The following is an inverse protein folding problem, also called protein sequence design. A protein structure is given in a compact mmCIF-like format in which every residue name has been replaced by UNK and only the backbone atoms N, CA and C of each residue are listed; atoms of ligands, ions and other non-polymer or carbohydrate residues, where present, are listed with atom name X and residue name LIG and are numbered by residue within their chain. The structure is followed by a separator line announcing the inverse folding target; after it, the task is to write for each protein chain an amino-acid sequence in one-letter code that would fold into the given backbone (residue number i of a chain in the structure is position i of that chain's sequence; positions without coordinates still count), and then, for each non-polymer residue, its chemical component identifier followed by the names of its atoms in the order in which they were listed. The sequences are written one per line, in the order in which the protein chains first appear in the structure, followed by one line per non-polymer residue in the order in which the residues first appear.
data_IF_355933046761
#
_entry.id   IF_355933046761
#
_cell.length_a   1.000
_cell.length_b   1.000
_cell.length_c   1.000
_cell.angle_alpha   90.00
_cell.angle_beta   90.00
_cell.angle_gamma   90.00
#
_symmetry.space_group_name_H-M   'P 1'
#
loop_
_entity.id
_entity.type
_entity.pdbx_description
1 polymer ?
#
# COMPACT_ATOMS: atom_id res chain seq x y z
N UNK A 1 10.43 -5.36 17.10
CA UNK A 1 10.19 -7.07 17.39
C UNK A 1 9.19 -7.44 18.41
N UNK A 2 8.70 -6.64 19.58
CA UNK A 2 7.39 -6.37 20.46
C UNK A 2 5.79 -6.16 20.01
N UNK A 3 5.61 -5.29 18.66
CA UNK A 3 4.81 -5.24 18.14
C UNK A 3 4.56 -6.65 17.14
N UNK A 4 5.74 -7.15 17.11
CA UNK A 4 5.27 -8.49 16.52
C UNK A 4 4.88 -9.50 16.96
N UNK A 5 5.39 -9.44 17.89
CA UNK A 5 5.02 -10.80 19.05
C UNK A 5 3.70 -10.40 19.64
N UNK A 6 3.71 -9.55 19.70
CA UNK A 6 2.18 -8.94 20.11
C UNK A 6 1.08 -9.19 18.92
N UNK A 7 1.20 -8.85 17.96
CA UNK A 7 0.66 -9.35 16.59
C UNK A 7 0.17 -10.78 16.51
N UNK A 8 1.33 -11.38 16.68
CA UNK A 8 1.35 -13.38 16.67
C UNK A 8 0.26 -13.37 17.47
N UNK A 9 0.79 -13.54 19.01
CA UNK A 9 -0.43 -13.64 19.87
C UNK A 9 -1.58 -13.31 19.77
N UNK A 10 -1.80 -12.40 20.02
CA UNK A 10 -3.30 -11.69 19.57
C UNK A 10 -4.28 -11.79 18.10
N UNK A 11 -3.63 -12.45 17.33
CA UNK A 11 -4.35 -12.53 15.94
C UNK A 11 -4.94 -13.83 16.09
N UNK A 12 -4.61 -14.85 17.17
CA UNK A 12 -4.98 -16.04 17.51
C UNK A 12 -6.68 -15.84 18.59
N UNK A 13 -6.52 -14.59 18.71
CA UNK A 13 -7.79 -14.12 20.04
C UNK A 13 -8.85 -13.96 19.06
N UNK A 14 -9.78 -13.49 19.91
CA UNK A 14 -11.54 -12.84 19.07
C UNK A 14 -10.80 -11.44 18.41
N UNK A 15 -11.01 -11.28 16.92
CA UNK A 15 -11.03 -10.51 16.04
C UNK A 15 -12.66 -9.46 16.24
N UNK A 16 -14.10 -10.55 16.29
CA UNK A 16 -15.50 -10.48 16.72
C UNK A 16 -15.47 -11.29 17.76
N UNK A 17 -17.13 -10.87 18.16
CA UNK A 17 -17.82 -11.87 18.78
C UNK A 17 -19.12 -11.67 18.31
N UNK A 18 -19.65 -13.08 17.71
CA UNK A 18 -21.53 -12.68 17.67
C UNK A 18 -22.01 -12.72 19.10
N UNK A 19 -22.66 -12.19 19.69
CA UNK A 19 -23.59 -12.57 20.77
C UNK A 19 -24.89 -13.30 20.06
N UNK A 20 -24.55 -14.36 20.75
CA UNK A 20 -25.71 -15.70 20.11
C UNK A 20 -26.83 -15.53 21.47
N UNK A 21 -27.85 -15.61 21.12
CA UNK A 21 -29.13 -15.44 21.95
C UNK A 21 -29.17 -16.43 22.96
N UNK A 22 -28.43 -17.46 22.58
CA UNK A 22 -28.77 -18.96 23.55
C UNK A 22 -27.04 -18.81 24.81
N UNK A 23 -27.36 -19.32 25.50
CA UNK A 23 -26.80 -19.14 27.03
C UNK A 23 -25.58 -19.78 26.81
N UNK A 24 -24.79 -20.59 25.95
CA UNK A 24 -23.68 -21.16 25.90
C UNK A 24 -22.53 -20.38 24.71
N UNK A 25 -21.69 -20.09 24.80
CA UNK A 25 -20.69 -19.60 24.28
C UNK A 25 -20.92 -18.80 23.12
N UNK A 26 -21.30 -17.41 22.67
CA UNK A 26 -20.87 -16.81 21.32
C UNK A 26 -20.03 -17.08 20.69
N UNK A 27 -19.46 -17.40 19.11
CA UNK A 27 -18.83 -18.14 17.89
C UNK A 27 -18.03 -16.62 18.09
N UNK A 28 -16.69 -17.04 18.24
CA UNK A 28 -15.44 -15.90 18.60
C UNK A 28 -14.79 -16.20 16.54
N UNK A 29 -14.46 -15.28 16.07
CA UNK A 29 -13.77 -15.21 14.60
C UNK A 29 -12.30 -14.64 15.30
N UNK A 30 -11.14 -15.33 14.84
CA UNK A 30 -10.12 -14.64 15.07
C UNK A 30 -9.14 -14.02 13.20
N UNK A 31 -8.42 -13.30 13.96
CA UNK A 31 -7.31 -13.14 12.01
C UNK A 31 -7.28 -14.05 10.96
N UNK A 32 -7.54 -15.45 11.66
CA UNK A 32 -7.26 -16.33 10.51
C UNK A 32 -8.78 -17.22 10.43
N UNK A 33 -9.61 -16.69 11.04
CA UNK A 33 -10.84 -16.95 10.47
C UNK A 33 -11.28 -16.76 8.89
N UNK A 34 -12.16 -17.50 8.56
CA UNK A 34 -12.68 -17.26 7.11
C UNK A 34 -14.11 -16.22 6.72
N UNK A 35 -14.49 -16.35 8.33
CA UNK A 35 -15.79 -15.15 8.46
C UNK A 35 -14.99 -13.80 8.10
N UNK A 36 -15.86 -12.90 7.59
CA UNK A 36 -16.39 -11.36 7.08
C UNK A 36 -14.94 -11.19 6.42
N UNK A 37 -14.75 -11.91 6.14
CA UNK A 37 -13.16 -11.64 4.92
C UNK A 37 -11.69 -11.28 5.90
N UNK A 38 -12.04 -11.92 6.83
CA UNK A 38 -10.70 -11.86 7.93
C UNK A 38 -9.19 -12.67 6.76
N UNK A 39 -9.50 -13.75 7.26
CA UNK A 39 -8.55 -14.72 5.97
C UNK A 39 -9.10 -13.86 4.21
N UNK A 40 -7.90 -13.93 3.88
CA UNK A 40 -6.73 -14.00 4.07
C UNK A 40 -6.10 -12.52 4.43
N UNK A 41 -6.69 -11.47 4.20
CA UNK A 41 -6.30 -9.93 4.26
C UNK A 41 -5.70 -9.43 5.77
N UNK A 42 -6.81 -10.03 6.91
CA UNK A 42 -5.78 -9.56 8.29
C UNK A 42 -4.79 -10.22 8.26
N UNK A 43 -4.83 -11.80 8.12
CA UNK A 43 -3.96 -12.89 8.11
C UNK A 43 -2.31 -12.30 7.50
N UNK A 44 -2.64 -11.52 6.43
CA UNK A 44 -1.72 -11.39 5.76
C UNK A 44 -0.98 -10.07 6.55
N UNK A 45 -1.47 -9.04 7.46
CA UNK A 45 -1.27 -7.93 8.09
C UNK A 45 -0.19 -8.68 9.47
N UNK A 46 -0.48 -10.00 9.61
CA UNK A 46 -0.42 -10.56 10.62
C UNK A 46 1.09 -11.01 9.82
N UNK A 47 1.00 -11.65 9.17
CA UNK A 47 2.13 -13.02 8.76
C UNK A 47 3.41 -11.66 8.18
N UNK A 48 3.13 -10.35 7.21
CA UNK A 48 3.83 -9.55 7.52
C UNK A 48 4.68 -8.42 8.31
N UNK A 49 4.02 -8.55 9.64
CA UNK A 49 4.39 -8.05 10.36
C UNK A 49 5.49 -9.17 11.08
N UNK A 50 5.20 -9.89 11.75
CA UNK A 50 5.98 -11.16 12.08
C UNK A 50 7.33 -11.65 11.09
N UNK A 51 6.97 -11.68 10.06
CA UNK A 51 7.82 -11.55 9.34
C UNK A 51 9.19 -10.29 9.76
N UNK A 52 8.65 -9.39 9.24
CA UNK A 52 9.22 -8.31 9.97
C UNK A 52 10.40 -8.38 11.01
N UNK A 53 9.26 -8.17 12.31
CA UNK A 53 9.52 -8.86 13.12
C UNK A 53 11.24 -10.05 13.64
N UNK A 54 10.66 -11.07 12.86
CA UNK A 54 11.99 -12.20 13.03
C UNK A 54 12.98 -11.59 12.29
N UNK A 55 12.74 -10.30 11.24
CA UNK A 55 14.29 -10.13 10.62
C UNK A 55 14.86 -9.18 11.83
N UNK A 56 14.10 -8.53 12.31
CA UNK A 56 15.00 -7.32 13.52
C UNK A 56 15.33 -8.73 14.64
N UNK A 57 15.12 -9.53 14.64
CA UNK A 57 15.66 -10.51 15.91
C UNK A 57 16.86 -11.12 15.07
N UNK A 58 16.49 -11.98 14.37
CA UNK A 58 18.12 -12.09 13.39
C UNK A 58 18.97 -11.34 13.21
N UNK A 59 18.94 -9.91 12.88
CA UNK A 59 19.83 -9.01 12.84
C UNK A 59 20.61 -9.03 14.13
N UNK A 60 19.45 -8.55 15.07
CA UNK A 60 20.11 -8.24 16.41
C UNK A 60 20.75 -9.51 17.26
N UNK A 61 20.38 -10.40 17.19
CA UNK A 61 21.01 -11.52 17.64
C UNK A 61 21.68 -12.56 17.16
N UNK A 62 21.51 -12.15 15.96
CA UNK A 62 22.17 -13.78 15.19
C UNK A 62 23.60 -12.71 14.19
N UNK A 63 24.00 -11.60 14.57
CA UNK A 63 24.97 -11.33 13.53
C UNK A 63 24.90 -11.46 12.37
N UNK A 64 24.03 -12.01 11.20
CA UNK A 64 23.58 -12.54 10.25
C UNK A 64 24.16 -12.24 8.86
N UNK A 65 24.32 -10.66 8.70
CA UNK A 65 25.03 -10.21 7.88
C UNK A 65 23.85 -9.79 6.91
N UNK A 66 22.60 -9.53 7.53
CA UNK A 66 21.56 -9.53 6.33
C UNK A 66 21.58 -8.09 5.72
N UNK A 67 21.14 -8.12 4.22
CA UNK A 67 21.45 -7.15 3.34
C UNK A 67 20.67 -5.67 3.81
N UNK A 68 21.22 -4.83 3.83
CA UNK A 68 20.92 -3.24 4.53
C UNK A 68 19.17 -2.94 3.70
N UNK A 69 18.88 -3.29 2.63
CA UNK A 69 17.75 -3.26 1.37
C UNK A 69 17.44 -4.55 0.85
N UNK A 70 15.91 -4.67 0.77
CA UNK A 70 15.13 -5.97 -0.24
C UNK A 70 14.83 -5.37 -1.35
N UNK A 71 15.41 -5.13 -2.16
CA UNK A 71 15.08 -4.20 -3.67
C UNK A 71 15.14 -2.56 -3.22
N UNK A 72 13.93 -2.62 -3.64
CA UNK A 72 14.65 -0.45 -2.93
C UNK A 72 14.29 -0.17 -2.01
N UNK A 73 13.60 -0.59 -1.38
CA UNK A 73 13.42 -0.31 0.63
C UNK A 73 14.64 -1.27 1.01
N UNK A 74 14.88 -0.26 2.28
CA UNK A 74 15.61 -0.35 3.48
C UNK A 74 14.86 -1.41 4.67
N UNK A 75 14.89 -1.89 5.32
CA UNK A 75 14.34 -2.70 6.36
C UNK A 75 13.13 -1.49 7.35
N UNK A 76 13.67 -0.48 7.15
CA UNK A 76 13.11 0.97 8.02
C UNK A 76 11.65 1.26 7.18
N UNK A 77 11.75 1.20 5.73
CA UNK A 77 11.23 1.74 4.93
C UNK A 77 9.95 0.57 4.86
N UNK A 78 10.63 -0.51 4.90
CA UNK A 78 9.00 -1.71 4.55
C UNK A 78 8.34 -2.16 6.53
N UNK A 79 9.24 -1.61 7.70
CA UNK A 79 8.69 -1.47 8.80
C UNK A 79 7.45 -0.28 8.49
N UNK A 80 7.78 0.40 8.42
CA UNK A 80 7.68 2.14 8.03
C UNK A 80 5.84 1.80 7.40
N UNK A 81 5.88 1.03 6.04
CA UNK A 81 5.00 1.03 5.24
C UNK A 81 4.23 -0.09 5.43
N UNK A 82 4.39 -1.10 5.75
CA UNK A 82 3.57 -1.94 6.86
C UNK A 82 3.36 -1.47 7.30
N UNK A 83 3.43 -0.85 8.70
CA UNK A 83 2.88 -0.32 10.16
C UNK A 83 1.63 0.14 9.72
N UNK A 84 2.10 1.31 8.26
CA UNK A 84 0.90 2.38 8.15
C UNK A 84 -0.21 1.18 7.32
N UNK A 85 0.31 0.71 6.40
CA UNK A 85 -0.71 0.07 5.70
C UNK A 85 -1.49 -1.16 6.45
N UNK A 86 -0.90 -1.81 7.53
CA UNK A 86 -1.36 -2.62 7.87
C UNK A 86 -2.90 -2.04 9.16
N UNK A 87 -2.00 -0.16 9.53
CA UNK A 87 -2.66 -0.04 10.19
C UNK A 87 -4.27 0.65 10.02
N UNK A 88 -4.31 0.57 8.49
CA UNK A 88 -5.32 1.66 7.42
C UNK A 88 -6.09 0.33 7.53
N UNK A 89 -5.60 -0.61 7.51
CA UNK A 89 -6.75 -1.84 7.17
C UNK A 89 -7.34 -2.41 8.33
N UNK A 90 -6.29 -2.73 9.57
CA UNK A 90 -7.19 -3.11 11.06
C UNK A 90 -7.88 -1.85 10.96
N UNK A 91 -7.75 -0.70 11.19
CA UNK A 91 -8.86 0.57 11.34
C UNK A 91 -10.05 -0.40 10.44
N UNK A 92 -10.23 -0.30 9.24
CA UNK A 92 -10.65 -0.61 8.07
C UNK A 92 -12.13 -1.31 8.93
N UNK A 93 -11.36 -2.84 9.56
CA UNK A 93 -12.39 -3.79 10.29
C UNK A 93 -12.85 -3.36 11.77
N UNK A 94 -11.65 -2.42 12.33
CA UNK A 94 -12.54 -1.99 13.60
C UNK A 94 -13.54 -0.82 13.53
N UNK A 95 -13.51 -0.49 11.84
CA UNK A 95 -14.83 1.30 12.40
C UNK A 95 -15.46 0.48 10.95
N UNK A 96 -15.62 -1.04 11.15
CA UNK A 96 -16.92 -2.05 9.94
C UNK A 96 -18.09 -1.72 10.52
N UNK A 97 -19.08 -1.72 10.33
CA UNK A 97 -20.62 -1.24 10.87
C UNK A 97 -21.24 -2.75 10.52
N UNK A 98 -22.27 -2.96 11.20
CA UNK A 98 -22.87 -4.05 11.41
C UNK A 98 -22.69 -4.63 12.80
N UNK A 99 -22.86 -3.84 14.03
CA UNK A 99 -23.90 -4.14 15.18
C UNK A 99 -22.92 -5.43 15.94
N UNK A 100 -21.83 -5.83 14.96
CA UNK A 100 -20.75 -6.87 15.34
C UNK A 100 -19.57 -6.40 16.94
N UNK A 101 -19.45 -7.24 17.35
CA UNK A 101 -18.70 -6.35 18.63
C UNK A 101 -17.70 -7.15 18.57
N UNK A 102 -16.20 -6.06 18.70
CA UNK A 102 -14.96 -5.78 18.13
C UNK A 102 -14.55 -6.94 19.26
N UNK A 103 -13.36 -7.87 19.39
CA UNK A 103 -13.02 -9.09 20.17
C UNK A 103 -11.26 -8.12 20.57
N UNK A 104 -10.80 -8.11 21.62
CA UNK A 104 -9.77 -7.90 22.36
C UNK A 104 -8.54 -8.22 20.67
N UNK A 105 -8.48 -8.82 20.26
CA UNK A 105 -7.27 -9.55 19.58
C UNK A 105 -7.07 -8.14 18.39
N UNK A 106 -7.95 -7.56 17.51
CA UNK A 106 -8.63 -6.41 16.98
C UNK A 106 -7.82 -5.36 17.30
N UNK A 107 -8.02 -4.79 18.88
CA UNK A 107 -7.75 -3.73 18.88
C UNK A 107 -6.31 -4.18 19.60
N UNK A 108 -6.07 -4.72 20.19
CA UNK A 108 -4.06 -5.34 20.79
C UNK A 108 -3.21 -5.11 19.19
N UNK A 109 -3.60 -5.70 18.35
CA UNK A 109 -3.01 -5.83 16.82
C UNK A 109 -3.11 -3.95 16.11
N UNK A 110 -4.28 -3.86 16.51
CA UNK A 110 -4.48 -2.68 15.83
C UNK A 110 -3.33 -1.62 16.96
N UNK A 111 -3.03 -1.51 17.77
CA UNK A 111 -2.07 -1.27 18.35
C UNK A 111 -0.69 -1.73 18.45
N UNK A 112 -0.61 -2.67 17.85
CA UNK A 112 0.43 -3.21 17.48
C UNK A 112 1.12 -2.53 16.49
N UNK A 113 0.86 -2.46 15.17
CA UNK A 113 0.82 -1.61 14.18
C UNK A 113 1.23 -0.07 13.87
N UNK A 114 0.52 0.18 14.95
CA UNK A 114 0.94 1.92 15.18
C UNK A 114 2.14 1.68 16.30
N UNK A 115 2.16 1.05 17.45
CA UNK A 115 3.74 0.58 17.84
C UNK A 115 4.85 0.51 16.62
N UNK A 116 4.81 -0.08 15.54
CA UNK A 116 5.67 -0.46 14.65
C UNK A 116 5.83 0.74 13.69
N UNK A 117 4.67 1.58 13.46
CA UNK A 117 5.32 2.71 12.99
C UNK A 117 5.91 3.83 13.96
N UNK A 118 5.26 4.17 15.17
CA UNK A 118 6.37 4.87 16.12
C UNK A 118 7.52 4.24 16.10
N UNK A 119 8.08 3.03 16.01
CA UNK A 119 9.52 2.21 16.12
C UNK A 119 10.09 2.89 14.88
N UNK A 120 9.21 2.63 13.89
CA UNK A 120 10.24 2.62 12.38
C UNK A 120 10.49 4.25 12.49
N UNK A 121 9.65 5.40 12.47
CA UNK A 121 9.70 6.85 13.02
C UNK A 121 10.86 6.95 13.47
N UNK A 122 10.57 6.46 14.73
CA UNK A 122 12.21 6.65 15.98
C UNK A 122 13.32 6.46 15.09
N UNK A 123 13.63 5.38 14.80
CA UNK A 123 14.73 4.95 14.16
C UNK A 123 15.13 5.99 12.62
N UNK A 124 14.08 6.19 11.61
CA UNK A 124 14.55 7.16 10.97
C UNK A 124 14.75 8.61 11.55
N UNK A 125 14.00 8.94 12.52
CA UNK A 125 14.85 10.24 13.19
C UNK A 125 16.32 10.29 13.62
N UNK A 126 16.80 8.99 14.30
CA UNK A 126 17.91 8.98 14.59
C UNK A 126 18.78 9.29 13.53
N UNK A 127 18.44 8.66 12.45
CA UNK A 127 19.29 8.26 10.94
C UNK A 127 19.55 9.90 10.78
N UNK A 128 18.83 10.46 10.88
CA UNK A 128 18.23 11.53 9.89
C UNK A 128 17.57 11.64 9.00
N UNK A 129 16.52 12.13 8.76
CA UNK A 129 15.55 12.49 7.57
C UNK A 129 16.72 12.87 6.42
N UNK A 130 17.68 12.05 5.93
CA UNK A 130 18.31 12.32 4.86
C UNK A 130 17.33 12.60 3.82
N UNK A 131 16.88 13.65 3.27
CA UNK A 131 16.49 14.02 2.06
C UNK A 131 16.72 13.11 0.53
N UNK A 132 16.08 11.81 0.54
CA UNK A 132 16.65 11.31 -0.47
C UNK A 132 16.05 12.55 -1.98
N UNK A 133 17.41 13.23 -2.67
CA UNK A 133 17.27 13.59 -3.45
C UNK A 133 16.74 12.97 -4.85
N UNK A 134 15.15 13.15 -4.38
CA UNK A 134 14.74 12.52 -5.78
C UNK A 134 13.90 14.18 -6.85
N UNK A 135 15.18 14.72 -6.71
CA UNK A 135 14.89 15.93 -7.71
C UNK A 135 14.52 16.09 -9.09
N UNK A 136 14.65 13.96 -9.25
CA UNK A 136 14.40 13.55 -10.94
C UNK A 136 12.53 13.94 -10.94
N UNK A 137 11.72 14.13 -10.02
CA UNK A 137 10.50 13.77 -10.40
C UNK A 137 9.86 15.25 -10.80
N UNK A 138 10.15 16.27 -10.31
CA UNK A 138 9.38 17.27 -11.38
C UNK A 138 10.02 18.93 -12.08
N UNK A 139 10.67 17.90 -12.97
CA UNK A 139 10.40 18.42 -14.23
C UNK A 139 9.21 18.80 -15.03
N UNK A 140 8.51 20.59 -14.41
CA UNK A 140 7.30 20.90 -15.36
C UNK A 140 6.83 20.38 -17.08
N UNK A 141 7.23 19.29 -16.94
CA UNK A 141 7.02 18.64 -18.82
C UNK A 141 5.65 18.00 -18.50
N UNK A 142 5.64 17.50 -20.01
CA UNK A 142 4.39 16.92 -20.27
C UNK A 142 4.46 15.27 -19.72
N UNK A 143 3.23 14.64 -19.09
CA UNK A 143 3.11 13.60 -18.17
C UNK A 143 3.71 12.45 -18.96
N UNK A 144 4.11 11.78 -17.81
CA UNK A 144 5.04 10.20 -18.38
C UNK A 144 4.09 9.64 -19.14
N UNK A 145 4.69 8.52 -19.57
CA UNK A 145 3.96 7.25 -20.25
C UNK A 145 2.80 6.18 -18.58
N UNK A 146 3.96 6.30 -17.56
CA UNK A 146 3.91 6.03 -16.46
C UNK A 146 2.46 6.71 -15.67
N UNK A 147 2.87 8.30 -15.79
CA UNK A 147 1.57 9.01 -14.83
C UNK A 147 0.73 8.78 -15.37
N UNK A 148 0.32 8.94 -17.08
CA UNK A 148 -0.88 8.51 -17.69
C UNK A 148 -1.67 6.80 -17.46
N UNK A 149 -0.74 5.81 -17.02
CA UNK A 149 -0.91 4.80 -16.37
C UNK A 149 -1.68 4.69 -15.49
N UNK A 150 -1.17 5.78 -13.86
CA UNK A 150 -1.70 5.82 -12.31
C UNK A 150 -3.06 6.52 -12.30
N UNK A 151 -2.77 7.66 -13.55
CA UNK A 151 -3.88 8.67 -13.50
C UNK A 151 -5.24 7.58 -14.12
N UNK A 152 -5.12 6.69 -15.19
CA UNK A 152 -6.21 5.67 -15.59
C UNK A 152 -7.05 5.10 -14.94
N UNK A 153 -5.84 4.27 -14.17
CA UNK A 153 -5.87 3.15 -13.06
C UNK A 153 -6.60 3.71 -11.64
N UNK A 154 -6.52 4.99 -11.34
CA UNK A 154 -6.50 5.57 -10.07
C UNK A 154 -8.04 6.26 -10.63
N UNK A 155 -8.71 6.78 -11.66
CA UNK A 155 -10.61 6.82 -12.03
C UNK A 155 -10.71 5.71 -11.84
N UNK A 156 -10.13 4.57 -12.99
CA UNK A 156 -11.00 3.24 -12.71
C UNK A 156 -11.17 2.68 -11.70
N UNK A 157 -10.09 2.50 -10.48
CA UNK A 157 -10.50 2.02 -9.25
C UNK A 157 -11.74 2.77 -8.73
N UNK A 158 -11.36 4.20 -8.89
CA UNK A 158 -12.64 5.08 -8.18
C UNK A 158 -14.17 4.93 -8.97
N UNK A 159 -14.31 4.93 -9.99
CA UNK A 159 -15.54 4.49 -10.83
C UNK A 159 -15.86 2.94 -10.18
N UNK A 160 -15.04 1.97 -10.55
CA UNK A 160 -15.27 0.42 -9.94
C UNK A 160 -15.94 0.41 -8.72
N UNK A 161 -15.28 1.53 -7.32
CA UNK A 161 -15.86 1.37 -6.07
C UNK A 161 -17.34 1.40 -5.86
N UNK A 162 -17.91 2.50 -6.83
CA UNK A 162 -19.24 2.80 -6.62
C UNK A 162 -19.93 1.53 -7.55
N UNK A 163 -19.78 0.92 -8.36
CA UNK A 163 -20.50 -0.54 -8.93
C UNK A 163 -20.30 -1.35 -8.41
N UNK A 164 -21.45 -2.21 -8.08
CA UNK A 164 -21.66 -3.40 -7.07
C UNK A 164 -20.13 -4.09 -7.56
N UNK A 165 -19.51 -4.46 -6.27
CA UNK A 165 -18.34 -5.18 -6.12
C UNK A 165 -19.10 -6.60 -5.67
N UNK A 166 -19.63 -7.02 -4.41
CA UNK A 166 -20.29 -7.75 -4.57
C UNK A 166 -21.50 -7.95 -4.28
N UNK A 167 -22.47 -9.16 -4.83
CA UNK A 167 -23.91 -9.07 -4.90
C UNK A 167 -24.44 -7.65 -5.38
N UNK A 168 -25.40 -7.25 -4.72
CA UNK A 168 -26.08 -5.71 -4.70
C UNK A 168 -25.35 -4.66 -4.28
N UNK A 169 -24.36 -4.87 -3.40
CA UNK A 169 -23.65 -3.82 -2.94
C UNK A 169 -22.55 -3.30 -3.25
N UNK A 170 -21.77 -1.67 -2.88
CA UNK A 170 -20.62 -1.08 -3.37
C UNK A 170 -19.23 -1.45 -2.78
N UNK A 171 -18.43 -1.09 -3.11
CA UNK A 171 -17.50 -0.76 -1.62
C UNK A 171 -17.75 0.07 -0.61
N UNK A 172 -18.73 1.45 -1.11
CA UNK A 172 -18.75 2.12 0.08
C UNK A 172 -20.49 1.86 0.72
N UNK A 173 -21.26 0.56 0.50
CA UNK A 173 -22.07 0.14 0.76
C UNK A 173 -21.99 -0.36 2.32
N UNK A 174 -23.10 -0.82 3.18
CA UNK A 174 -23.09 -1.47 4.29
C UNK A 174 -22.60 -2.61 4.24
N UNK A 175 -21.76 -3.02 5.52
CA UNK A 175 -20.78 -4.06 5.81
C UNK A 175 -19.38 -4.14 4.83
N UNK A 176 -19.81 -3.52 3.84
CA UNK A 176 -18.39 -3.16 2.66
C UNK A 176 -17.29 -2.38 3.05
N UNK A 177 -17.93 -1.48 3.26
CA UNK A 177 -17.21 -0.03 3.58
C UNK A 177 -16.72 -0.30 5.77
N UNK A 178 -15.50 -0.19 5.72
CA UNK A 178 -14.17 0.75 4.79
C UNK A 178 -13.61 -0.05 4.21
N UNK A 179 -13.47 -1.66 4.58
CA UNK A 179 -12.56 -2.72 3.77
C UNK A 179 -12.42 -2.80 2.62
N UNK A 180 -13.62 -3.07 1.60
CA UNK A 180 -13.72 -2.92 0.60
C UNK A 180 -13.51 -1.93 -0.44
N UNK A 181 -13.65 -0.71 0.60
CA UNK A 181 -12.91 1.02 -0.26
C UNK A 181 -12.05 1.14 0.08
N UNK A 182 -10.56 0.64 0.84
CA UNK A 182 -9.42 0.72 0.83
C UNK A 182 -8.25 0.56 -0.39
N UNK A 183 -8.24 -0.08 -1.18
CA UNK A 183 -7.88 -0.09 -2.69
C UNK A 183 -8.25 1.05 -3.56
N UNK A 184 -9.83 1.60 -3.19
CA UNK A 184 -9.58 2.69 -3.94
C UNK A 184 -9.52 3.72 -3.54
N UNK A 185 -9.28 3.92 -1.96
CA UNK A 185 -8.62 5.43 -1.41
C UNK A 185 -7.19 4.98 -2.18
N UNK A 186 -6.37 3.94 -1.75
CA UNK A 186 -5.11 4.11 -1.81
C UNK A 186 -5.12 4.39 -3.18
N UNK A 187 -5.75 4.02 -4.56
CA UNK A 187 -5.34 4.50 -5.75
C UNK A 187 -6.24 5.63 -6.22
N UNK A 188 -7.00 6.48 -5.08
CA UNK A 188 -7.42 8.40 -5.25
C UNK A 188 -6.35 8.59 -5.01
N UNK A 189 -5.03 8.09 -3.63
CA UNK A 189 -4.25 8.94 -3.26
C UNK A 189 -3.06 9.27 -4.03
N UNK A 190 -3.31 7.94 -4.76
CA UNK A 190 -1.85 7.88 -5.93
C UNK A 190 -2.15 8.72 -6.66
N UNK A 191 -3.49 8.88 -7.29
CA UNK A 191 -4.47 9.67 -8.57
C UNK A 191 -4.04 11.33 -8.55
N UNK A 192 -4.50 11.63 -6.60
CA UNK A 192 -4.11 13.24 -6.68
C UNK A 192 -2.92 13.50 -6.81
N UNK A 193 -1.92 12.77 -6.31
CA UNK A 193 -0.80 12.78 -5.90
C UNK A 193 -0.34 13.13 -7.00
N UNK A 194 -0.21 12.51 -8.27
CA UNK A 194 0.80 12.27 -9.51
C UNK A 194 -0.13 13.15 -10.37
N UNK A 195 -1.20 13.43 -10.43
CA UNK A 195 -2.15 14.56 -10.99
C UNK A 195 -1.78 15.79 -10.61
N UNK A 196 -1.42 16.48 -9.63
CA UNK A 196 -1.24 17.53 -8.96
C UNK A 196 0.19 17.78 -9.45
N UNK A 197 0.98 17.02 -9.47
CA UNK A 197 2.48 16.75 -9.62
C UNK A 197 2.70 17.17 -10.91
N UNK A 198 2.05 16.78 -11.63
CA UNK A 198 1.93 17.10 -13.35
C UNK A 198 1.08 17.93 -13.58
N UNK A 199 0.03 18.30 -13.42
CA UNK A 199 -0.61 19.50 -13.78
C UNK A 199 -0.60 20.52 -12.93
N UNK A 200 -0.29 20.88 -11.90
CA UNK A 200 -0.06 22.02 -10.97
C UNK A 200 1.64 22.74 -10.89
N UNK A 201 2.58 21.74 -11.58
CA UNK A 201 4.00 22.06 -11.51
C UNK A 201 4.25 22.36 -9.55
N UNK A 202 3.22 21.81 -8.57
CA UNK A 202 3.41 22.12 -7.60
C UNK A 202 4.85 21.83 -7.35
N UNK A 203 5.54 22.07 -6.49
CA UNK A 203 7.03 21.76 -5.79
C UNK A 203 6.31 20.69 -4.42
N UNK A 204 6.36 19.51 -4.86
CA UNK A 204 6.04 18.73 -3.60
C UNK A 204 7.24 18.35 -2.52
N UNK A 205 7.69 18.18 -1.81
CA UNK A 205 8.25 17.65 -1.32
C UNK A 205 9.11 16.41 -1.63
N UNK A 206 10.24 16.30 -2.05
CA UNK A 206 10.94 14.79 -2.74
C UNK A 206 10.43 14.04 -2.20
N UNK A 207 10.45 13.46 -0.46
CA UNK A 207 10.19 12.71 -0.51
C UNK A 207 8.83 12.83 1.21
N UNK A 208 8.60 11.98 1.76
CA UNK A 208 7.57 12.33 2.84
C UNK A 208 7.64 10.86 3.64
N UNK A 209 8.29 11.86 4.95
CA UNK A 209 9.05 10.34 5.91
C UNK A 209 10.12 9.87 5.60
N UNK A 210 10.55 10.64 4.83
CA UNK A 210 12.24 9.75 4.03
C UNK A 210 12.37 8.68 2.85
N UNK A 211 10.50 8.58 2.37
CA UNK A 211 10.22 7.69 1.55
C UNK A 211 10.03 8.54 -0.09
N UNK A 212 10.47 8.36 -1.09
CA UNK A 212 10.55 8.85 -2.20
C UNK A 212 8.98 8.31 -2.23
N UNK A 213 8.68 9.55 -3.27
CA UNK A 213 6.94 9.29 -4.06
C UNK A 213 7.25 7.88 -4.80
N UNK A 214 8.16 7.31 -5.70
CA UNK A 214 8.23 6.43 -6.29
C UNK A 214 8.15 5.35 -5.03
N UNK A 215 8.66 4.89 -3.87
CA UNK A 215 8.60 3.87 -2.90
C UNK A 215 6.84 3.94 -2.66
N UNK A 216 6.64 5.52 -2.19
CA UNK A 216 5.27 4.97 -1.49
C UNK A 216 4.15 5.03 -3.04
N UNK A 217 3.89 5.41 -4.31
CA UNK A 217 3.60 5.04 -5.19
C UNK A 217 3.77 3.44 -5.24
N UNK A 218 4.40 2.28 -5.27
CA UNK A 218 4.97 1.00 -5.09
C UNK A 218 4.25 0.57 -4.42
N UNK A 219 4.34 0.96 -3.07
CA UNK A 219 3.60 0.37 -1.49
C UNK A 219 2.57 0.54 -2.08
N UNK A 220 1.71 1.85 -1.96
CA UNK A 220 0.24 1.78 -2.54
C UNK A 220 -0.24 1.19 -3.19
N UNK A 221 -0.03 1.14 -4.52
CA UNK A 221 -0.55 0.79 -5.45
C UNK A 221 -0.42 -1.25 -5.30
N UNK A 222 0.69 -1.44 -4.59
CA UNK A 222 1.21 -2.97 -4.30
C UNK A 222 0.01 -3.59 -3.28
N UNK A 223 -0.02 -2.78 -1.89
CA UNK A 223 -1.12 -3.00 -1.39
C UNK A 223 -2.88 -2.84 -1.78
N UNK A 224 -3.06 -2.09 -2.82
CA UNK A 224 -3.96 -2.24 -3.57
C UNK A 224 -4.43 -3.53 -3.78
N UNK A 225 -3.60 -3.34 -4.90
CA UNK A 225 -3.53 -4.87 -5.61
C UNK A 225 -3.64 -5.92 -4.53
N UNK A 226 -2.70 -6.62 -3.59
CA UNK A 226 -2.75 -7.15 -2.83
C UNK A 226 -3.98 -7.69 -2.02
N UNK A 227 -4.76 -6.50 -1.17
CA UNK A 227 -6.19 -6.56 -1.23
C UNK A 227 -6.94 -7.13 -2.08
N UNK A 228 -7.16 -6.49 -3.18
CA UNK A 228 -8.11 -7.23 -4.54
C UNK A 228 -7.65 -8.85 -4.34
N UNK A 229 -6.83 -9.21 -4.26
CA UNK A 229 -6.72 -10.44 -4.77
C UNK A 229 -6.79 -11.64 -3.25
N UNK A 230 -6.57 -10.82 -2.13
CA UNK A 230 -6.62 -11.05 -0.58
C UNK A 230 -8.29 -11.49 -0.82
N UNK A 231 -9.34 -10.49 -1.43
CA UNK A 231 -10.50 -10.71 -1.46
C UNK A 231 -10.86 -11.72 -2.36
N UNK A 232 -10.47 -11.83 -3.28
CA UNK A 232 -10.37 -12.94 -4.75
C UNK A 232 -9.73 -13.80 -4.05
N UNK A 233 -9.33 -14.30 -3.31
CA UNK A 233 -8.64 -15.76 -2.53
C UNK A 233 -9.66 -16.35 -1.52
N UNK A 234 -10.43 -15.34 -0.78
CA UNK A 234 -11.16 -15.25 0.52
C UNK A 234 -12.31 -15.70 -0.12
N UNK A 235 -12.89 -15.13 -0.72
CA UNK A 235 -13.88 -15.28 -2.06
C UNK A 235 -14.12 -17.25 -2.10
N UNK A 236 -13.06 -17.46 -2.97
CA UNK A 236 -13.14 -18.60 -3.52
C UNK A 236 -12.71 -19.83 -2.23
N UNK A 237 -12.20 -19.38 -1.81
CA UNK A 237 -12.02 -20.58 -0.32
C UNK A 237 -12.79 -20.87 0.86
N UNK A 238 -14.16 -19.89 0.54
CA UNK A 238 -15.02 -19.54 1.86
C UNK A 238 -16.03 -19.76 1.80
N UNK A 239 -17.03 -18.95 0.78
CA UNK A 239 -18.25 -18.62 0.50
C UNK A 239 -19.10 -19.35 -0.36
N UNK A 240 -18.12 -20.36 -0.88
CA UNK A 240 -18.59 -21.27 -2.04
C UNK A 240 -19.27 -20.44 -3.53
N UNK A 241 -19.94 -21.75 -4.43
CA UNK A 241 -20.19 -21.15 -5.37
C UNK A 241 -21.13 -20.18 -5.72
N UNK A 242 -22.14 -19.63 -4.69
CA UNK A 242 -23.19 -18.73 -4.52
C UNK A 242 -23.16 -17.33 -4.68
N UNK A 243 -22.22 -17.04 -4.37
CA UNK A 243 -21.85 -15.56 -4.66
C UNK A 243 -21.06 -15.02 -5.79
N UNK A 244 -21.80 -14.17 -6.36
CA UNK A 244 -20.58 -13.86 -7.70
C UNK A 244 -20.09 -12.53 -7.96
N UNK A 245 -18.89 -12.33 -8.11
CA UNK A 245 -17.78 -11.15 -7.86
C UNK A 245 -18.97 -10.48 -9.34
N UNK A 246 -18.77 -9.12 -8.89
CA UNK A 246 -19.49 -8.00 -9.87
C UNK A 246 -18.73 -7.26 -10.83
N UNK A 247 -19.37 -6.71 -11.74
CA UNK A 247 -18.53 -6.10 -12.54
C UNK A 247 -17.21 -4.63 -11.78
N UNK A 248 -17.79 -4.24 -10.77
CA UNK A 248 -17.39 -3.36 -9.48
C UNK A 248 -15.73 -4.24 -8.97
N UNK A 249 -15.93 -5.11 -8.73
CA UNK A 249 -14.57 -5.83 -8.18
C UNK A 249 -13.63 -6.37 -9.33
N UNK A 250 -14.18 -6.38 -10.79
CA UNK A 250 -13.30 -6.91 -12.31
C UNK A 250 -12.39 -5.70 -11.93
N UNK A 251 -13.33 -4.21 -12.42
CA UNK A 251 -12.80 -3.27 -12.18
C UNK A 251 -12.12 -2.75 -11.90
N UNK A 252 -12.56 -2.80 -10.36
CA UNK A 252 -11.13 -2.31 -9.29
C UNK A 252 -9.60 -3.71 -9.33
N UNK A 253 -9.83 -4.94 -9.64
CA UNK A 253 -8.56 -5.49 -9.65
C UNK A 253 -7.58 -5.30 -10.80
N UNK A 254 -8.38 -4.97 -12.12
CA UNK A 254 -7.38 -4.43 -12.93
C UNK A 254 -6.94 -3.03 -12.57
N UNK A 255 -7.79 -1.92 -12.49
CA UNK A 255 -7.15 -1.10 -12.34
C UNK A 255 -5.92 -1.23 -10.86
N UNK A 256 -6.10 -2.23 -10.09
CA UNK A 256 -5.23 -2.06 -8.85
C UNK A 256 -3.82 -2.52 -9.23
N UNK A 257 -3.85 -3.14 -10.39
CA UNK A 257 -2.65 -4.06 -11.01
C UNK A 257 -1.94 -2.75 -12.18
N UNK A 258 -3.21 -2.39 -13.02
CA UNK A 258 -2.57 -0.78 -13.29
C UNK A 258 -1.64 0.05 -12.65
N UNK A 259 -2.28 0.17 -11.18
CA UNK A 259 -1.25 1.00 -10.34
C UNK A 259 -0.31 0.25 -10.29
N UNK A 260 -0.22 -0.51 -9.87
CA UNK A 260 1.11 -1.20 -9.75
C UNK A 260 1.58 -1.50 -10.98
N UNK A 261 1.57 -1.20 -12.30
CA UNK A 261 2.03 -1.28 -13.48
C UNK A 261 3.23 -0.04 -13.91
N UNK A 262 2.09 1.28 -13.48
CA UNK A 262 2.41 2.69 -13.70
C UNK A 262 3.07 2.82 -12.60
N UNK A 263 3.54 2.49 -11.12
CA UNK A 263 4.38 2.55 -10.06
C UNK A 263 5.79 2.35 -10.71
N UNK A 264 5.45 0.80 -10.86
CA UNK A 264 6.97 0.25 -12.06
C UNK A 264 7.45 0.65 -12.99
N UNK A 265 6.59 1.06 -13.95
CA UNK A 265 7.21 1.67 -14.96
C UNK A 265 7.85 3.02 -14.73
N UNK A 266 7.14 3.93 -13.72
CA UNK A 266 7.57 5.20 -12.98
C UNK A 266 9.11 5.29 -12.69
N UNK A 267 8.81 4.18 -11.83
CA UNK A 267 10.40 3.59 -10.82
C UNK A 267 11.76 3.26 -12.37
N UNK A 268 11.17 3.35 -13.42
CA UNK A 268 12.28 2.12 -14.61
C UNK A 268 12.57 3.29 -15.06
N UNK A 269 11.55 4.70 -15.49
CA UNK A 269 12.05 5.45 -15.94
C UNK A 269 12.92 6.74 -14.94
N UNK A 270 12.87 6.46 -13.96
CA UNK A 270 13.92 7.11 -12.71
C UNK A 270 15.18 6.62 -12.82
N UNK A 271 15.28 5.50 -12.83
CA UNK A 271 16.33 4.51 -13.38
C UNK A 271 17.15 4.37 -14.55
N UNK A 272 16.67 4.95 -15.57
CA UNK A 272 16.89 5.23 -16.85
C UNK A 272 17.96 5.66 -16.63
N UNK A 273 19.81 5.29 -17.42
CA UNK A 273 20.30 5.71 -17.39
C UNK A 273 20.11 7.62 -18.72
N UNK A 274 20.49 8.47 -18.22
CA UNK A 274 20.77 9.96 -18.73
C UNK A 274 21.51 9.53 -20.07
N UNK A 275 20.17 9.78 -21.50
CA UNK A 275 20.99 9.32 -22.91
C UNK A 275 21.88 10.14 -22.71
N UNK A 276 22.93 9.98 -23.31
CA UNK A 276 24.87 10.31 -23.46
C UNK A 276 24.15 11.65 -24.18
N UNK A 277 24.65 12.36 -23.81
CA UNK A 277 23.99 14.33 -24.48
C UNK A 277 25.29 14.09 -25.53
N UNK A 278 25.02 14.37 -26.91
CA UNK A 278 25.73 14.07 -28.00
C UNK A 278 26.89 15.57 -27.76
N UNK A 279 27.74 15.54 -27.35
CA UNK A 279 29.11 16.02 -27.02
C UNK A 279 28.74 17.44 -28.41
N UNK A 280 28.75 19.08 -27.78
CA UNK A 280 27.75 20.09 -28.63
C UNK A 280 28.74 20.21 -30.00
N UNK A 281 28.46 20.24 -31.23
CA UNK A 281 28.81 20.39 -32.32
C UNK A 281 30.42 20.71 -32.46
N UNK A 282 30.98 19.98 -32.68
CA UNK A 282 32.79 21.09 -32.45
C UNK A 282 32.54 22.02 -33.66
N UNK A 283 32.92 23.00 -32.79
CA UNK A 283 32.64 24.59 -32.89
C UNK A 283 32.77 25.12 -34.89
N UNK A 284 31.69 25.45 -35.28
CA UNK A 284 31.91 25.20 -36.95
C UNK A 284 32.88 26.30 -37.13
N UNK A 285 33.69 26.19 -38.51
CA UNK A 285 34.51 27.28 -38.27
C UNK A 285 34.09 28.50 -38.62
N UNK A 286 35.04 29.72 -38.27
CA UNK A 286 34.77 30.73 -37.93
C UNK A 286 34.15 31.49 -38.72
N UNK A 287 33.62 32.47 -38.53
CA UNK A 287 32.61 33.87 -39.63
C UNK A 287 34.08 34.00 -40.39
N UNK A 288 33.38 34.00 -41.74
CA UNK A 288 35.28 35.04 -42.47
C UNK A 288 34.76 35.91 -42.11
N UNK A 289 36.00 37.01 -42.66
CA UNK A 289 35.83 38.07 -41.86
C UNK A 289 35.54 39.21 -43.27
N UNK A 290 34.92 40.42 -42.10
CA UNK A 290 34.01 41.08 -43.45
C UNK A 290 35.11 41.54 -44.51
N UNK A 291 34.38 42.18 -45.97
CA UNK A 291 34.89 42.48 -46.85
C UNK A 291 35.65 43.97 -46.35
N UNK A 292 36.99 44.24 -46.97
CA UNK A 292 37.14 45.11 -46.65
C UNK A 292 37.00 46.59 -48.01
#
# INVERSE_FOLDING_TARGET
MASGVLMLIFSFLAFYKVEETDFFEGEKWSAWSNALSLFPLATLVVIGMVVLAVVVAIDRFADAGIPERVALFSWSDLRLLLGVLGTITLLGYLFRSGGIDKGIGLYVCTLATIGMIAGAVMERSEAGFAAADDSGGGSGGQPTPADWVIIGAGVAILIGSFLNVVEETSAWGEGAFPIYAIPAILGVVMLIQVAVSTFTRAQLPGSVLGLTWNQVHLALGGWAALSMICFLIGRITVEGDDVSWKIGFWIMLIASLGLVAGAVMRLQEANRPATPVAPPPAGGPPPPPPPA
#
